data_IF_949760491692
#
_entry.id   IF_949760491692
#
_cell.length_a   1.000
_cell.length_b   1.000
_cell.length_c   1.000
_cell.angle_alpha   90.00
_cell.angle_beta   90.00
_cell.angle_gamma   90.00
#
_symmetry.space_group_name_H-M   'P 1'
#
loop_
_entity.id
_entity.type
_entity.pdbx_description
1 polymer ?
#
# COMPACT_ATOMS: atom_id res chain seq x y z
N UNK A 1 -55.23 -29.47 11.54
CA UNK A 1 -56.45 -29.42 10.35
C UNK A 1 -56.66 -27.76 10.65
N UNK A 2 -56.32 -27.59 9.00
CA UNK A 2 -56.82 -26.47 8.66
C UNK A 2 -57.14 -25.36 8.59
N UNK A 3 -57.16 -24.33 7.76
CA UNK A 3 -57.12 -23.87 6.19
C UNK A 3 -56.75 -22.74 5.77
N UNK A 4 -56.57 -23.05 4.14
CA UNK A 4 -56.50 -21.83 3.68
C UNK A 4 -57.35 -21.07 3.53
N UNK A 5 -56.88 -19.72 3.26
CA UNK A 5 -58.29 -18.35 2.40
C UNK A 5 -57.35 -18.06 1.18
N UNK A 6 -58.09 -17.66 0.19
CA UNK A 6 -57.41 -17.21 -1.03
C UNK A 6 -59.05 -15.73 -0.59
N UNK A 7 -57.73 -15.20 -1.42
CA UNK A 7 -58.87 -13.84 -1.89
C UNK A 7 -58.09 -12.53 -3.26
N UNK A 8 -58.90 -12.36 -4.21
CA UNK A 8 -58.66 -12.23 -5.71
C UNK A 8 -59.18 -10.63 -5.56
N UNK A 9 -58.37 -9.62 -5.64
CA UNK A 9 -59.41 -8.33 -7.08
C UNK A 9 -58.56 -7.89 -7.77
N UNK A 10 -59.13 -7.70 -8.99
CA UNK A 10 -58.51 -7.08 -9.64
C UNK A 10 -58.93 -5.36 -9.98
N UNK A 11 -58.51 -4.21 -10.32
CA UNK A 11 -59.47 -2.99 -10.60
C UNK A 11 -58.61 -2.03 -11.44
N UNK A 12 -58.65 -0.89 -12.13
CA UNK A 12 -58.96 -0.01 -12.42
C UNK A 12 -57.66 0.83 -13.89
N UNK A 13 -58.91 0.34 -14.70
CA UNK A 13 -58.88 1.69 -16.25
C UNK A 13 -58.33 3.00 -16.09
N UNK A 14 -57.67 2.90 -17.23
CA UNK A 14 -56.91 4.09 -17.96
C UNK A 14 -58.04 5.37 -18.37
N UNK A 15 -57.69 6.42 -18.27
CA UNK A 15 -58.17 7.89 -18.82
C UNK A 15 -57.42 8.27 -19.95
N UNK A 16 -57.59 9.06 -21.45
CA UNK A 16 -56.72 9.34 -21.74
C UNK A 16 -56.99 11.17 -22.04
N UNK A 17 -56.12 11.67 -22.70
CA UNK A 17 -56.52 13.10 -23.69
C UNK A 17 -55.03 13.70 -22.98
N UNK A 18 -54.45 14.56 -23.92
CA UNK A 18 -54.69 14.53 -25.50
C UNK A 18 -54.11 15.66 -25.91
N UNK A 19 -53.48 15.42 -27.55
CA UNK A 19 -52.86 16.45 -28.68
C UNK A 19 -51.37 17.09 -28.22
N UNK A 20 -50.85 17.13 -29.67
CA UNK A 20 -51.02 17.22 -31.03
C UNK A 20 -49.83 17.50 -31.60
N UNK A 21 -49.30 17.07 -33.00
CA UNK A 21 -48.83 17.60 -34.31
C UNK A 21 -47.07 17.94 -34.35
N UNK A 22 -46.27 17.44 -34.73
CA UNK A 22 -46.27 16.96 -36.34
C UNK A 22 -44.84 17.44 -36.87
N UNK A 23 -44.08 16.69 -37.73
CA UNK A 23 -43.88 16.97 -39.06
C UNK A 23 -42.25 15.97 -39.01
N UNK A 24 -42.45 15.12 -39.79
CA UNK A 24 -42.96 14.65 -41.02
C UNK A 24 -41.72 14.44 -42.18
N UNK A 25 -40.81 13.65 -42.78
CA UNK A 25 -40.11 13.47 -43.79
C UNK A 25 -39.91 12.28 -44.30
N UNK A 26 -40.06 11.76 -45.67
CA UNK A 26 -40.77 10.59 -46.20
C UNK A 26 -39.15 10.40 -47.03
N UNK A 27 -39.47 8.64 -46.92
CA UNK A 27 -38.50 7.34 -47.37
C UNK A 27 -39.06 7.23 -48.37
N UNK A 28 -38.06 7.57 -49.50
CA UNK A 28 -38.27 6.71 -51.34
C UNK A 28 -37.09 6.09 -51.42
N UNK A 29 -38.24 4.71 -51.94
CA UNK A 29 -37.12 3.50 -52.28
C UNK A 29 -37.23 4.34 -53.65
N UNK A 30 -36.21 2.96 -54.18
CA UNK A 30 -35.22 3.24 -55.86
C UNK A 30 -34.64 1.68 -55.86
N UNK A 31 -34.93 0.95 -57.11
CA UNK A 31 -35.18 -0.26 -56.87
C UNK A 31 -33.20 -1.03 -57.82
N UNK A 32 -33.46 -2.12 -57.33
CA UNK A 32 -32.30 -2.97 -58.00
C UNK A 32 -32.21 -3.52 -59.22
N UNK A 33 -31.17 -3.37 -60.21
CA UNK A 33 -31.14 -4.05 -61.27
C UNK A 33 -29.06 -4.32 -61.52
N UNK A 34 -29.35 -5.55 -61.87
CA UNK A 34 -28.08 -6.15 -61.46
C UNK A 34 -26.24 -6.23 -62.65
N UNK A 35 -25.31 -6.87 -62.98
CA UNK A 35 -24.40 -7.60 -63.44
C UNK A 35 -24.50 -6.98 -65.06
N UNK A 36 -22.96 -6.12 -65.32
CA UNK A 36 -22.07 -6.73 -66.22
C UNK A 36 -22.31 -5.62 -67.61
N UNK A 37 -21.08 -5.36 -67.90
CA UNK A 37 -20.20 -4.90 -68.62
C UNK A 37 -19.33 -3.81 -68.60
N UNK A 38 -17.73 -4.25 -68.20
CA UNK A 38 -16.98 -3.91 -69.72
C UNK A 38 -16.65 -2.68 -70.28
N UNK A 39 -15.40 -2.35 -70.62
CA UNK A 39 -14.68 -1.54 -71.53
C UNK A 39 -13.18 -1.26 -70.55
N UNK A 40 -11.82 -2.05 -71.22
CA UNK A 40 -10.62 -1.55 -71.00
C UNK A 40 -10.19 -0.36 -71.17
N UNK A 41 -8.75 -0.27 -70.87
CA UNK A 41 -8.28 1.11 -71.05
C UNK A 41 -6.82 0.91 -69.77
N UNK A 42 -6.14 0.84 -70.21
CA UNK A 42 -4.45 0.12 -69.69
C UNK A 42 -3.68 1.81 -69.09
N UNK A 43 -3.24 1.95 -68.20
CA UNK A 43 -1.84 2.28 -67.15
C UNK A 43 -1.35 2.02 -65.78
N UNK A 44 -0.70 1.59 -65.22
CA UNK A 44 -0.13 0.96 -63.91
C UNK A 44 0.86 2.19 -63.43
N UNK A 45 -0.11 2.78 -62.62
CA UNK A 45 1.07 3.34 -61.61
C UNK A 45 0.39 3.96 -60.06
N UNK A 46 0.72 2.88 -59.30
CA UNK A 46 0.37 2.98 -57.86
C UNK A 46 0.42 3.89 -57.08
N UNK A 47 -1.02 5.17 -56.56
CA UNK A 47 -0.32 5.82 -55.66
C UNK A 47 -1.37 5.32 -53.98
N UNK A 48 -0.47 4.83 -53.25
CA UNK A 48 -1.30 5.33 -52.00
C UNK A 48 -1.65 6.46 -51.45
N UNK A 49 -2.99 7.05 -51.26
CA UNK A 49 -2.89 7.91 -50.66
C UNK A 49 -4.48 8.24 -49.96
N UNK A 50 -4.46 8.24 -48.51
CA UNK A 50 -5.80 8.54 -47.87
C UNK A 50 -6.46 7.62 -47.56
N UNK A 51 -5.44 7.06 -45.85
CA UNK A 51 -6.97 7.02 -44.55
C UNK A 51 -6.67 7.70 -43.48
N UNK A 52 -7.27 9.15 -43.10
CA UNK A 52 -7.17 9.33 -42.08
C UNK A 52 -8.29 9.55 -41.36
N UNK A 53 -8.14 9.14 -40.00
CA UNK A 53 -9.07 9.20 -38.84
C UNK A 53 -8.79 8.59 -37.70
N UNK A 54 -8.34 9.13 -36.86
CA UNK A 54 -8.08 8.85 -35.07
C UNK A 54 -6.79 7.85 -34.46
N UNK A 55 -5.92 8.26 -35.00
CA UNK A 55 -5.45 8.18 -33.51
C UNK A 55 -5.10 9.25 -33.14
N UNK A 56 -5.41 9.86 -31.60
CA UNK A 56 -4.83 10.72 -30.72
C UNK A 56 -3.86 10.02 -30.39
N UNK A 57 -2.44 10.56 -30.65
CA UNK A 57 -1.04 10.19 -29.55
C UNK A 57 -1.86 10.60 -28.48
N UNK A 58 -2.12 9.82 -27.28
CA UNK A 58 -1.91 10.03 -25.54
C UNK A 58 0.05 10.00 -25.66
N UNK A 59 -0.11 11.77 -25.52
CA UNK A 59 1.50 11.78 -25.12
C UNK A 59 1.79 11.28 -23.61
N UNK A 60 2.39 10.27 -23.96
CA UNK A 60 3.10 9.87 -22.99
C UNK A 60 3.82 10.17 -22.56
N UNK A 61 3.98 10.93 -21.64
CA UNK A 61 5.29 11.43 -21.00
C UNK A 61 6.46 10.86 -20.91
N UNK A 62 7.08 10.41 -21.47
CA UNK A 62 8.44 9.21 -21.50
C UNK A 62 9.14 9.74 -20.52
N UNK A 63 9.23 9.98 -18.89
CA UNK A 63 9.58 10.35 -17.98
C UNK A 63 10.90 9.57 -17.81
N UNK A 64 11.76 10.40 -17.93
CA UNK A 64 13.10 10.08 -17.93
C UNK A 64 13.47 9.19 -16.77
N UNK A 65 13.56 7.82 -16.68
CA UNK A 65 13.55 7.22 -15.69
C UNK A 65 14.83 6.49 -15.43
N UNK A 66 15.80 7.47 -15.12
CA UNK A 66 17.10 6.86 -14.43
C UNK A 66 16.98 6.89 -12.66
N UNK A 67 18.09 5.60 -12.85
CA UNK A 67 17.89 4.62 -11.37
C UNK A 67 18.85 6.18 -10.75
N UNK A 68 18.21 6.79 -9.36
CA UNK A 68 18.52 7.49 -9.11
C UNK A 68 19.08 7.41 -7.84
N UNK A 69 20.01 7.93 -7.20
CA UNK A 69 20.57 7.22 -5.78
C UNK A 69 20.04 8.08 -4.61
N UNK A 70 19.22 7.40 -3.73
CA UNK A 70 18.49 8.36 -2.36
C UNK A 70 19.40 7.68 -1.32
N UNK A 71 19.95 8.28 -0.74
CA UNK A 71 21.01 7.92 0.30
C UNK A 71 20.17 7.04 1.35
N UNK A 72 20.79 5.90 2.02
CA UNK A 72 20.67 4.68 2.68
C UNK A 72 20.00 3.51 1.59
N UNK A 73 19.01 4.23 0.60
CA UNK A 73 18.39 3.00 -0.19
C UNK A 73 19.05 1.68 -0.58
N UNK A 74 20.37 2.61 -0.94
CA UNK A 74 21.73 1.71 -2.03
C UNK A 74 22.46 0.47 -1.30
N UNK A 75 22.30 0.89 0.51
CA UNK A 75 22.60 -0.35 1.16
C UNK A 75 21.42 -1.73 1.07
N UNK A 76 20.41 -0.99 0.05
CA UNK A 76 19.29 -2.42 0.07
C UNK A 76 18.89 -2.62 -0.58
N UNK A 77 19.61 -2.19 -2.22
CA UNK A 77 20.21 -2.37 -3.77
C UNK A 77 19.21 -3.87 -4.10
N UNK A 78 19.43 -4.82 -3.37
CA UNK A 78 18.66 -5.84 -3.39
C UNK A 78 17.72 -6.30 -3.09
N UNK A 79 17.07 -5.47 -2.53
CA UNK A 79 15.38 -5.88 -1.82
C UNK A 79 14.46 -4.57 -2.16
N UNK A 80 15.50 -3.88 -2.60
CA UNK A 80 14.73 -2.41 -3.05
C UNK A 80 15.04 -1.75 -4.21
N UNK A 81 14.24 -1.10 -5.06
CA UNK A 81 14.63 0.05 -6.51
C UNK A 81 14.17 1.26 -6.11
N UNK A 82 14.84 2.54 -6.29
CA UNK A 82 14.74 3.70 -6.76
C UNK A 82 15.24 4.23 -7.75
N UNK A 83 13.85 4.77 -8.32
CA UNK A 83 13.77 5.61 -9.81
C UNK A 83 12.95 7.13 -9.60
N UNK A 84 13.31 7.80 -9.70
CA UNK A 84 12.83 9.37 -10.38
C UNK A 84 11.74 8.62 -11.40
N UNK A 85 10.44 9.47 -11.17
CA UNK A 85 9.55 9.93 -11.71
C UNK A 85 8.71 11.40 -11.88
N UNK A 86 9.32 12.00 -12.09
CA UNK A 86 8.40 14.18 -12.12
C UNK A 86 9.26 13.96 -11.11
N UNK A 87 8.23 14.29 -10.00
CA UNK A 87 8.36 15.02 -8.10
C UNK A 87 8.59 14.25 -7.49
N UNK A 88 8.34 13.09 -7.77
CA UNK A 88 8.30 12.14 -7.24
C UNK A 88 9.75 10.94 -7.00
N UNK A 89 10.46 10.68 -5.93
CA UNK A 89 11.50 9.08 -5.82
C UNK A 89 9.86 7.98 -6.02
N UNK A 90 9.92 7.42 -6.76
CA UNK A 90 9.13 6.06 -6.77
C UNK A 90 9.97 4.85 -6.00
N UNK A 91 10.02 3.70 -4.94
CA UNK A 91 10.24 3.28 -4.61
C UNK A 91 9.69 1.68 -4.34
N UNK A 92 10.28 0.66 -4.82
CA UNK A 92 9.44 -0.25 -5.20
C UNK A 92 10.18 -1.34 -4.25
N UNK A 93 9.13 -2.02 -3.58
CA UNK A 93 9.73 -3.34 -2.37
C UNK A 93 8.60 -4.33 -1.95
N UNK A 94 8.44 -5.52 -1.53
CA UNK A 94 7.83 -6.30 -1.05
C UNK A 94 7.26 -5.74 0.31
N UNK A 95 8.19 -5.15 0.90
CA UNK A 95 7.57 -4.63 2.37
C UNK A 95 8.10 -5.21 3.40
N UNK A 96 8.80 -6.42 3.18
CA UNK A 96 9.28 -7.24 4.31
C UNK A 96 10.83 -7.06 4.23
N UNK A 97 10.87 -6.85 5.34
CA UNK A 97 13.01 -7.04 6.00
C UNK A 97 13.47 -8.07 5.68
N UNK A 98 14.95 -8.20 5.51
CA UNK A 98 15.71 -9.19 5.68
C UNK A 98 16.00 -10.21 7.33
N UNK A 99 15.90 -9.11 8.34
CA UNK A 99 15.84 -9.53 10.05
C UNK A 99 14.28 -10.37 10.28
N UNK A 100 14.19 -10.81 11.23
CA UNK A 100 13.08 -11.43 11.72
C UNK A 100 11.94 -10.71 12.07
N UNK A 101 10.81 -11.35 12.62
CA UNK A 101 9.36 -10.49 12.28
C UNK A 101 9.17 -11.28 12.78
N UNK A 102 7.79 -10.73 14.27
CA UNK A 102 6.84 -11.13 14.77
C UNK A 102 6.48 -11.87 16.10
N UNK A 103 8.24 -11.98 16.57
CA UNK A 103 8.45 -12.68 18.07
C UNK A 103 8.69 -11.25 18.99
N UNK A 104 7.97 -11.93 20.10
CA UNK A 104 7.32 -10.75 21.28
C UNK A 104 5.85 -9.88 21.22
N UNK A 105 5.17 -10.26 19.91
CA UNK A 105 3.80 -9.71 20.11
C UNK A 105 2.93 -10.24 21.30
N UNK A 106 2.60 -9.64 21.97
CA UNK A 106 1.70 -10.02 22.96
C UNK A 106 0.22 -9.53 22.61
N UNK A 107 -0.05 -8.73 22.14
CA UNK A 107 -1.75 -8.01 20.86
C UNK A 107 -1.52 -8.59 20.03
N UNK A 108 -1.77 -9.40 19.59
CA UNK A 108 -1.75 -9.85 18.62
C UNK A 108 -3.01 -10.58 17.60
N UNK A 109 -3.26 -9.96 16.24
CA UNK A 109 -4.58 -9.93 15.60
C UNK A 109 -4.41 -10.89 14.74
N UNK A 110 -3.64 -12.01 15.00
CA UNK A 110 -3.91 -13.08 13.96
C UNK A 110 -3.35 -12.87 12.69
N UNK A 111 -2.69 -11.69 12.71
CA UNK A 111 -1.67 -11.84 11.62
C UNK A 111 -0.57 -11.89 11.29
N UNK A 112 -0.08 -12.56 9.76
CA UNK A 112 1.15 -13.10 9.22
C UNK A 112 1.67 -12.59 8.15
N UNK A 113 2.92 -12.21 8.19
CA UNK A 113 3.84 -11.32 7.15
C UNK A 113 3.36 -11.78 6.21
N UNK A 114 3.16 -11.14 4.80
CA UNK A 114 3.04 -11.38 3.77
C UNK A 114 3.59 -10.47 2.48
N UNK A 115 4.30 -10.75 1.48
CA UNK A 115 4.86 -9.87 0.69
C UNK A 115 4.00 -9.46 -0.23
N UNK A 116 3.95 -8.12 -0.37
CA UNK A 116 3.08 -7.14 -1.13
C UNK A 116 3.99 -6.86 -2.24
N UNK A 117 3.06 -6.16 -3.51
CA UNK A 117 3.61 -6.03 -4.55
C UNK A 117 3.70 -4.62 -4.90
N UNK A 118 4.44 -3.75 -4.20
CA UNK A 118 4.90 -2.14 -4.11
C UNK A 118 5.64 -2.34 -5.35
N UNK A 119 5.40 -1.87 -6.37
CA UNK A 119 5.78 -1.95 -7.98
C UNK A 119 5.22 -1.63 -8.91
N UNK A 120 5.64 -0.74 -9.71
CA UNK A 120 5.12 -0.23 -11.09
C UNK A 120 4.78 1.15 -10.81
N UNK A 121 3.47 1.09 -10.91
CA UNK A 121 2.31 2.38 -10.88
C UNK A 121 1.68 2.15 -9.18
N UNK A 122 2.46 0.90 -8.10
CA UNK A 122 2.09 1.10 -6.87
C UNK A 122 3.26 0.84 -5.78
N UNK A 123 4.37 1.67 -7.17
CA UNK A 123 5.19 1.94 -5.50
C UNK A 123 4.99 3.08 -4.80
N UNK A 124 6.00 2.72 -3.72
CA UNK A 124 6.04 4.31 -2.55
C UNK A 124 6.60 5.36 -2.82
N UNK A 125 5.53 6.73 -3.17
CA UNK A 125 5.76 7.29 -3.70
C UNK A 125 6.15 9.11 -2.49
N UNK A 126 7.43 9.29 -2.99
CA UNK A 126 8.66 10.22 -1.92
C UNK A 126 8.67 11.59 -2.72
N UNK A 127 8.07 13.10 -1.81
CA UNK A 127 8.56 13.86 -2.84
C UNK A 127 9.95 14.16 -3.15
N UNK A 128 10.13 13.90 -4.14
CA UNK A 128 12.12 14.43 -4.53
C UNK A 128 12.64 15.82 -3.48
N UNK A 129 11.72 17.12 -4.00
CA UNK A 129 11.61 18.22 -3.16
C UNK A 129 10.49 18.34 -2.20
N UNK A 130 11.01 18.39 -0.82
CA UNK A 130 9.84 18.51 0.08
C UNK A 130 9.78 20.47 0.72
N UNK A 131 8.52 20.44 0.69
CA UNK A 131 8.17 21.49 0.52
C UNK A 131 7.63 22.02 2.16
N UNK A 132 8.16 22.74 2.79
CA UNK A 132 7.55 23.55 4.19
C UNK A 132 6.21 23.48 3.97
N UNK A 133 5.20 23.20 4.93
CA UNK A 133 3.83 23.54 5.13
C UNK A 133 3.44 25.13 6.31
N UNK A 134 2.81 25.74 5.81
CA UNK A 134 2.21 26.77 6.26
C UNK A 134 1.38 26.19 7.44
N UNK A 135 1.03 25.33 7.63
CA UNK A 135 0.01 24.76 8.40
C UNK A 135 0.47 23.14 8.56
N UNK A 136 1.50 22.49 9.10
CA UNK A 136 1.93 21.16 9.75
C UNK A 136 0.84 20.19 10.02
N UNK A 137 0.82 19.47 9.83
CA UNK A 137 0.03 18.19 11.01
C UNK A 137 0.80 17.08 11.89
N UNK A 138 -0.29 16.83 12.56
CA UNK A 138 0.55 15.80 13.62
C UNK A 138 -0.55 15.02 13.29
N UNK A 139 0.59 13.66 14.05
CA UNK A 139 -0.08 11.97 13.85
C UNK A 139 -0.73 11.92 14.88
N UNK A 140 -0.95 12.91 16.03
CA UNK A 140 -1.68 12.78 17.22
C UNK A 140 -3.16 12.26 16.90
N UNK A 141 -3.97 12.93 16.00
CA UNK A 141 -5.35 13.02 15.32
C UNK A 141 -5.24 13.10 14.03
N UNK A 142 -4.35 12.67 13.35
CA UNK A 142 -4.43 12.52 11.79
C UNK A 142 -3.59 11.31 11.28
N UNK A 143 -3.75 10.70 10.27
CA UNK A 143 -2.73 9.62 9.43
C UNK A 143 -2.73 8.34 10.57
N UNK A 144 -3.96 7.74 11.13
CA UNK A 144 -4.26 6.49 12.02
C UNK A 144 -3.95 5.40 11.20
N UNK A 145 -4.35 6.23 9.41
CA UNK A 145 -4.31 4.46 8.68
C UNK A 145 -3.09 4.72 7.80
N UNK A 146 -2.39 3.85 7.37
CA UNK A 146 -1.68 3.76 6.26
C UNK A 146 -0.40 4.32 6.57
N UNK A 147 0.85 4.71 5.83
CA UNK A 147 1.98 4.41 6.31
C UNK A 147 2.57 6.54 6.04
N UNK A 148 3.33 6.60 7.48
CA UNK A 148 4.03 8.17 7.40
C UNK A 148 5.32 8.50 6.71
N UNK A 149 6.34 7.05 7.08
CA UNK A 149 7.27 7.42 6.31
C UNK A 149 7.77 5.71 5.93
N UNK A 150 8.53 5.53 4.87
CA UNK A 150 9.05 4.48 4.37
C UNK A 150 10.83 4.49 4.91
N UNK A 151 10.68 3.52 5.21
CA UNK A 151 12.39 2.63 5.67
C UNK A 151 12.95 2.51 4.51
N UNK A 152 14.72 2.62 4.60
CA UNK A 152 15.38 2.79 3.52
C UNK A 152 15.59 1.01 3.24
N UNK A 153 15.52 0.00 3.88
CA UNK A 153 15.14 -1.53 3.69
C UNK A 153 13.92 -1.82 3.24
N UNK A 154 12.76 -0.83 2.79
CA UNK A 154 11.69 -0.74 2.06
C UNK A 154 10.11 -1.28 2.64
N UNK A 155 10.69 -1.28 4.19
CA UNK A 155 9.73 -1.21 4.74
C UNK A 155 8.88 -0.35 5.23
N UNK A 156 7.11 -0.03 5.16
CA UNK A 156 6.60 1.31 5.67
C UNK A 156 6.39 0.96 6.85
N UNK A 157 6.71 2.40 7.34
CA UNK A 157 6.67 3.16 9.19
C UNK A 157 5.70 3.40 8.55
N UNK A 158 4.57 2.92 9.88
CA UNK A 158 2.94 3.73 10.53
C UNK A 158 3.32 4.46 11.40
N UNK A 159 1.92 5.21 11.42
CA UNK A 159 1.67 6.30 13.02
C UNK A 159 2.16 5.19 14.52
N UNK A 160 2.87 5.85 15.09
CA UNK A 160 3.55 5.18 16.75
C UNK A 160 1.80 4.73 17.27
N UNK A 161 0.67 5.67 17.04
CA UNK A 161 -0.82 5.34 17.32
C UNK A 161 -1.15 4.07 16.27
N UNK A 162 -2.15 3.16 16.85
CA UNK A 162 -2.85 2.43 15.95
C UNK A 162 -4.23 3.48 15.96
N UNK A 163 -5.09 2.84 14.90
CA UNK A 163 -5.89 3.20 14.28
C UNK A 163 -7.24 3.81 15.37
N UNK A 164 -6.81 3.07 16.68
CA UNK A 164 -7.13 3.74 18.10
C UNK A 164 -7.20 4.86 18.47
N UNK A 165 -5.88 5.07 18.35
CA UNK A 165 -5.22 6.38 18.60
C UNK A 165 -4.16 5.51 20.18
N UNK A 166 -4.26 4.35 20.56
CA UNK A 166 -3.04 4.07 21.57
C UNK A 166 -2.05 3.62 20.62
N UNK A 167 -0.89 4.11 21.70
CA UNK A 167 -0.09 3.78 21.55
C UNK A 167 0.39 2.33 21.33
N UNK A 168 1.14 1.81 20.05
CA UNK A 168 1.10 0.34 19.85
C UNK A 168 2.18 -0.42 20.61
N UNK A 169 3.32 0.42 20.45
CA UNK A 169 4.96 0.02 21.62
C UNK A 169 3.77 -0.31 22.76
N UNK A 170 3.06 0.35 23.40
CA UNK A 170 3.41 0.01 25.02
C UNK A 170 1.95 -0.81 24.63
N UNK A 171 0.73 -1.00 24.11
CA UNK A 171 0.39 -2.12 23.71
C UNK A 171 0.19 -3.41 23.60
N UNK A 172 2.11 -3.45 23.01
CA UNK A 172 2.38 -4.94 23.42
C UNK A 172 2.08 -5.31 21.64
N UNK A 173 1.46 -4.57 20.69
CA UNK A 173 1.14 -4.82 19.20
C UNK A 173 2.69 -5.00 18.58
N UNK A 174 3.81 -4.98 18.59
CA UNK A 174 4.97 -4.41 18.16
C UNK A 174 5.53 -5.90 18.80
N UNK A 175 6.77 -7.01 17.60
CA UNK A 175 7.73 -7.37 17.82
C UNK A 175 8.74 -6.65 18.49
N UNK A 176 9.99 -7.96 18.43
CA UNK A 176 11.69 -6.82 18.78
C UNK A 176 12.26 -6.04 18.22
N UNK A 177 11.07 -5.89 16.72
CA UNK A 177 12.01 -5.03 15.83
C UNK A 177 11.12 -3.47 15.58
N UNK A 178 10.13 -3.52 16.39
CA UNK A 178 9.57 -2.19 16.68
C UNK A 178 8.02 -2.40 15.66
N UNK A 179 7.78 -3.59 14.92
CA UNK A 179 6.85 -3.51 13.80
C UNK A 179 5.64 -4.58 13.89
N UNK A 180 4.44 -5.17 13.25
CA UNK A 180 3.70 -5.97 13.12
C UNK A 180 3.22 -6.22 11.92
N UNK A 181 2.15 -6.86 11.53
CA UNK A 181 1.18 -7.23 10.38
C UNK A 181 0.33 -6.39 10.83
N UNK A 182 0.03 -5.87 9.53
CA UNK A 182 -1.81 -5.44 9.47
C UNK A 182 -3.10 -5.64 8.99
N UNK A 183 -4.26 -5.80 8.82
CA UNK A 183 -5.09 -6.28 8.48
C UNK A 183 -4.99 -7.18 6.95
N UNK A 184 -3.93 -6.58 6.41
CA UNK A 184 -3.99 -6.77 5.01
C UNK A 184 -2.69 -7.49 5.11
N UNK A 185 -2.12 -8.51 6.11
CA UNK A 185 -0.82 -9.32 6.43
C UNK A 185 0.30 -8.35 6.31
N UNK A 186 0.34 -7.42 5.94
CA UNK A 186 1.42 -6.03 5.47
C UNK A 186 1.97 -6.10 6.29
N UNK A 187 3.30 -6.58 6.69
CA UNK A 187 4.15 -5.68 8.00
C UNK A 187 5.12 -4.24 7.84
N UNK A 188 4.66 -3.97 8.64
CA UNK A 188 4.74 -2.51 9.13
C UNK A 188 5.66 -1.85 10.19
N UNK A 189 6.39 -1.44 10.48
CA UNK A 189 7.08 -0.65 11.92
C UNK A 189 6.06 0.34 12.28
N UNK A 190 6.53 0.67 13.58
CA UNK A 190 5.65 1.79 14.35
C UNK A 190 6.68 2.87 15.29
N UNK A 191 7.61 2.05 15.11
CA UNK A 191 8.73 3.01 16.01
C UNK A 191 10.11 3.31 14.71
N UNK A 192 10.93 4.17 14.68
CA UNK A 192 11.97 3.94 14.02
C UNK A 192 12.73 2.88 13.73
N UNK A 193 13.24 2.18 12.92
CA UNK A 193 13.74 1.30 12.89
C UNK A 193 15.61 1.63 12.99
N UNK A 194 15.78 1.81 14.28
CA UNK A 194 17.01 2.36 14.57
C UNK A 194 18.34 1.47 14.39
N UNK A 195 18.03 -0.08 14.06
CA UNK A 195 19.15 -1.28 13.75
C UNK A 195 19.80 -0.86 12.21
N UNK A 196 18.71 0.06 11.31
CA UNK A 196 19.26 0.28 10.31
C UNK A 196 20.03 1.25 10.10
N UNK A 197 20.75 1.84 11.13
CA UNK A 197 21.50 2.73 11.18
C UNK A 197 23.12 2.63 11.48
N UNK A 198 23.17 1.03 11.94
CA UNK A 198 24.32 0.03 11.44
C UNK A 198 25.08 -0.51 10.09
N UNK A 199 24.01 -0.66 9.49
CA UNK A 199 23.91 -0.87 7.82
C UNK A 199 24.46 0.22 7.06
N UNK A 200 23.09 1.40 7.05
CA UNK A 200 23.63 2.29 6.10
C UNK A 200 24.78 3.27 6.78
N UNK A 201 24.59 3.71 7.74
CA UNK A 201 25.86 4.48 8.54
C UNK A 201 25.17 5.34 8.84
N UNK A 202 26.48 6.39 9.60
CA UNK A 202 25.27 7.17 10.47
C UNK A 202 24.96 8.58 9.50
N UNK A 203 25.79 8.39 8.57
CA UNK A 203 25.69 9.97 7.99
C UNK A 203 24.53 9.85 6.58
N UNK A 204 23.89 8.64 6.08
CA UNK A 204 22.87 8.08 5.87
C UNK A 204 21.39 7.71 6.49
N UNK A 205 20.25 8.05 6.31
CA UNK A 205 18.67 8.58 5.87
C UNK A 205 18.81 6.73 6.80
N UNK A 206 17.84 6.65 7.73
CA UNK A 206 17.11 5.37 8.03
C UNK A 206 16.27 4.76 7.38
N UNK A 207 15.22 5.90 7.51
CA UNK A 207 13.87 6.22 6.60
C UNK A 207 13.53 7.34 5.41
N UNK A 208 12.45 8.16 5.33
CA UNK A 208 12.23 9.62 5.10
C UNK A 208 10.89 9.06 5.14
N UNK A 209 9.89 10.13 5.72
CA UNK A 209 8.94 10.26 5.68
C UNK A 209 8.47 10.44 4.42
N UNK A 210 7.02 10.74 4.74
CA UNK A 210 6.06 10.95 3.22
C UNK A 210 6.01 12.43 2.86
N UNK A 211 6.40 13.14 3.22
CA UNK A 211 6.59 14.43 3.02
C UNK A 211 7.64 14.78 2.45
N UNK A 212 8.88 13.68 2.37
CA UNK A 212 10.11 13.67 1.28
C UNK A 212 11.44 14.17 2.56
N UNK A 213 11.22 14.59 4.02
CA UNK A 213 11.88 14.46 4.44
C UNK A 213 12.70 13.29 4.98
N UNK A 214 14.17 13.40 5.05
CA UNK A 214 14.83 12.06 5.54
C UNK A 214 14.56 12.20 7.43
N UNK A 215 14.71 11.09 8.11
CA UNK A 215 14.37 10.35 9.22
C UNK A 215 15.98 10.08 9.15
N UNK A 216 16.79 10.29 10.33
CA UNK A 216 18.33 10.12 11.08
C UNK A 216 17.34 9.49 12.30
N UNK A 217 18.36 8.19 12.87
CA UNK A 217 18.24 7.52 14.06
C UNK A 217 19.16 8.46 15.37
N UNK A 218 19.49 8.00 15.91
CA UNK A 218 19.36 8.73 17.77
C UNK A 218 20.82 9.91 17.67
N UNK A 219 21.05 10.20 16.44
CA UNK A 219 22.86 10.61 16.34
C UNK A 219 22.33 12.11 15.11
N UNK A 220 22.79 13.01 15.21
CA UNK A 220 23.45 13.99 14.09
C UNK A 220 24.50 13.07 13.02
N UNK A 221 23.94 13.27 11.64
CA UNK A 221 25.10 12.91 10.35
C UNK A 221 26.49 12.78 11.17
N UNK A 222 27.09 13.96 11.67
CA UNK A 222 28.45 14.42 12.43
C UNK A 222 28.55 13.67 13.71
N UNK A 223 27.60 13.00 14.28
CA UNK A 223 28.22 11.98 15.78
C UNK A 223 27.44 13.26 16.63
N UNK A 224 27.10 14.31 16.48
CA UNK A 224 26.62 14.70 17.88
C UNK A 224 25.32 14.51 18.11
N UNK A 225 24.79 14.43 19.38
CA UNK A 225 23.87 14.59 20.03
C UNK A 225 22.60 15.31 19.29
N UNK A 226 21.97 14.71 19.42
CA UNK A 226 20.38 15.87 18.89
C UNK A 226 19.88 16.24 20.35
N UNK A 227 19.86 17.57 19.91
CA UNK A 227 19.04 18.25 20.48
C UNK A 227 18.12 19.37 20.16
N UNK A 228 16.94 19.90 20.59
CA UNK A 228 16.30 21.11 20.04
C UNK A 228 15.25 20.12 18.87
N UNK A 229 14.97 19.09 18.96
CA UNK A 229 13.63 18.31 18.54
C UNK A 229 12.33 18.92 18.86
N UNK A 230 11.95 19.72 17.57
CA UNK A 230 10.34 19.83 17.63
C UNK A 230 9.37 19.18 17.83
N UNK A 231 7.62 19.49 17.79
CA UNK A 231 6.67 18.86 18.10
C UNK A 231 6.61 17.70 17.31
N UNK A 232 6.86 17.41 15.84
CA UNK A 232 7.25 16.06 15.18
C UNK A 232 8.07 15.51 15.22
N UNK A 233 9.51 15.61 16.40
CA UNK A 233 10.69 14.97 16.47
C UNK A 233 11.48 15.59 15.39
N UNK A 234 11.53 16.48 14.87
CA UNK A 234 12.44 16.50 13.86
C UNK A 234 13.42 18.08 14.28
N UNK A 235 13.91 18.96 13.54
CA UNK A 235 14.86 19.78 13.79
C UNK A 235 15.57 20.36 12.24
N UNK A 236 16.45 21.67 12.06
CA UNK A 236 16.53 22.10 11.52
C UNK A 236 18.31 22.05 11.71
N UNK A 237 18.98 21.70 10.88
CA UNK A 237 20.34 21.69 10.83
C UNK A 237 21.05 23.26 11.03
N UNK A 238 22.26 23.13 11.31
CA UNK A 238 22.98 24.73 11.02
C UNK A 238 22.66 25.50 9.58
N UNK A 239 22.92 24.20 8.90
CA UNK A 239 22.00 24.90 7.21
C UNK A 239 21.19 25.13 6.57
N UNK A 240 20.21 24.97 7.96
CA UNK A 240 18.60 25.24 7.65
C UNK A 240 18.03 24.19 6.34
N UNK A 241 18.26 23.21 6.77
CA UNK A 241 17.91 21.70 5.86
C UNK A 241 17.22 20.92 7.58
N UNK A 242 15.73 20.89 7.37
CA UNK A 242 14.88 20.47 8.34
C UNK A 242 14.88 18.70 8.20
N UNK A 243 15.09 18.00 9.24
CA UNK A 243 14.98 16.65 9.06
C UNK A 243 14.34 16.00 10.23
N UNK A 244 13.81 14.65 10.14
CA UNK A 244 13.59 13.88 11.71
C UNK A 244 14.28 13.55 12.21
N UNK A 245 14.49 12.35 13.37
CA UNK A 245 15.15 11.49 13.99
C UNK A 245 14.51 10.62 14.98
N UNK A 246 14.75 9.05 14.78
CA UNK A 246 13.79 8.12 15.59
C UNK A 246 14.86 8.86 17.28
N UNK A 247 13.74 8.24 17.70
CA UNK A 247 13.87 8.17 19.56
C UNK A 247 13.50 6.87 20.36
N UNK A 248 13.88 7.03 21.40
CA UNK A 248 13.18 6.16 22.20
C UNK A 248 12.31 6.60 23.00
N UNK A 249 11.41 7.93 23.13
CA UNK A 249 10.52 8.04 23.37
C UNK A 249 9.09 8.62 22.72
N UNK A 250 8.20 8.48 22.81
CA UNK A 250 7.41 8.64 22.31
C UNK A 250 7.69 10.02 21.48
N UNK A 251 7.45 10.67 20.23
CA UNK A 251 6.80 9.47 19.26
C UNK A 251 7.56 8.47 18.47
N UNK A 252 8.90 7.70 19.00
CA UNK A 252 9.57 7.29 18.54
C UNK A 252 10.54 7.69 16.79
N UNK A 253 9.69 8.10 16.21
CA UNK A 253 9.23 8.27 14.74
C UNK A 253 9.52 10.04 14.27
N UNK A 254 8.86 10.13 13.37
CA UNK A 254 7.95 11.50 13.08
C UNK A 254 6.81 11.67 13.30
N UNK A 255 6.49 12.40 14.52
CA UNK A 255 5.34 12.58 15.41
C UNK A 255 4.30 13.59 14.29
N UNK A 256 4.23 13.49 13.06
CA UNK A 256 3.69 14.34 12.44
C UNK A 256 4.41 14.76 10.83
N UNK A 257 4.33 15.50 10.04
CA UNK A 257 4.84 16.76 8.98
C UNK A 257 4.47 18.36 9.07
N UNK A 258 6.38 18.27 8.93
CA UNK A 258 6.23 19.75 8.84
C UNK A 258 6.07 20.06 7.34
N UNK A 259 6.27 18.88 6.77
CA UNK A 259 6.32 19.48 5.22
C UNK A 259 4.76 19.31 4.45
N UNK A 260 4.53 20.08 3.56
CA UNK A 260 3.22 19.62 2.43
C UNK A 260 2.77 17.61 2.41
N UNK A 261 1.69 17.70 2.58
CA UNK A 261 0.99 16.20 2.90
C UNK A 261 -0.42 16.51 2.41
N UNK A 262 -1.11 15.41 1.75
CA UNK A 262 -2.48 15.56 1.58
C UNK A 262 -2.76 14.53 2.87
N UNK A 263 -4.27 14.44 3.18
CA UNK A 263 -4.28 13.29 3.60
C UNK A 263 -5.97 13.04 2.97
N UNK A 264 -6.36 11.85 2.81
CA UNK A 264 -7.43 10.77 2.40
C UNK A 264 -7.55 10.15 3.36
N UNK A 265 -9.23 9.87 3.67
CA UNK A 265 -9.85 8.62 4.43
C UNK A 265 -8.68 8.28 6.08
N UNK A 266 -8.04 9.23 6.35
CA UNK A 266 -7.20 9.04 7.33
C UNK A 266 -5.41 8.42 7.08
N UNK A 267 -5.14 8.88 6.02
CA UNK A 267 -3.83 8.11 5.53
C UNK A 267 -2.99 9.00 4.26
N UNK A 268 -2.17 9.07 4.58
CA UNK A 268 -0.99 10.00 3.27
C UNK A 268 -1.16 9.92 1.72
N UNK A 269 -1.69 10.90 1.15
CA UNK A 269 -2.21 10.12 -0.45
C UNK A 269 -1.26 11.37 -1.32
N UNK A 270 -0.21 10.66 -2.20
CA UNK A 270 -0.49 9.28 -2.58
C UNK A 270 0.05 8.44 -1.89
N UNK A 271 -0.15 7.08 -1.88
CA UNK A 271 0.70 6.31 -0.99
C UNK A 271 -0.32 4.61 -1.88
N UNK A 272 0.93 3.36 -2.25
CA UNK A 272 0.15 2.18 -2.53
C UNK A 272 -0.89 1.56 -1.28
N UNK A 273 -1.69 0.37 -1.84
CA UNK A 273 -2.34 -0.22 -0.64
C UNK A 273 -1.79 -1.71 -1.03
N UNK A 274 -2.17 -2.45 0.17
CA UNK A 274 -1.97 -3.83 0.51
C UNK A 274 -3.06 -4.72 -0.19
N UNK A 275 -2.61 -5.41 -0.51
CA UNK A 275 -3.50 -6.73 -1.34
C UNK A 275 -3.57 -8.11 -0.02
N UNK A 276 -4.77 -7.79 0.81
CA UNK A 276 -5.66 -9.16 1.40
C UNK A 276 -4.97 -10.74 0.57
N UNK A 277 -4.54 -11.46 1.13
CA UNK A 277 -5.28 -12.83 0.88
C UNK A 277 -6.12 -13.20 1.79
N UNK A 278 -6.61 -13.25 2.94
CA UNK A 278 -7.88 -13.27 4.03
C UNK A 278 -8.19 -11.92 4.83
N UNK A 279 -9.51 -12.21 5.46
CA UNK A 279 -9.95 -11.25 6.04
C UNK A 279 -8.77 -11.02 7.28
N UNK A 280 -8.63 -9.71 7.92
CA UNK A 280 -8.01 -9.19 9.22
C UNK A 280 -8.49 -10.43 10.15
N UNK A 281 -8.25 -10.81 10.99
CA UNK A 281 -7.96 -11.63 12.12
C UNK A 281 -8.62 -11.08 13.58
N UNK A 282 -9.17 -11.63 14.42
CA UNK A 282 -9.47 -11.13 15.34
C UNK A 282 -8.65 -11.15 16.28
N UNK A 283 -8.47 -10.26 17.72
CA UNK A 283 -7.55 -10.40 18.57
C UNK A 283 -7.36 -11.08 19.22
N UNK A 284 -6.49 -12.10 19.61
CA UNK A 284 -6.03 -13.89 20.21
C UNK A 284 -5.63 -13.23 21.88
N UNK A 285 -6.58 -13.15 22.73
CA UNK A 285 -6.12 -12.41 23.80
C UNK A 285 -5.47 -13.51 24.67
N UNK A 286 -4.08 -13.02 25.23
CA UNK A 286 -3.54 -13.65 25.81
C UNK A 286 -2.54 -14.85 25.08
N UNK A 287 -2.43 -14.28 23.78
CA UNK A 287 -1.22 -15.00 22.87
C UNK A 287 -0.05 -14.09 22.66
N UNK A 288 1.17 -15.16 23.37
CA UNK A 288 2.21 -14.48 23.09
C UNK A 288 3.11 -15.30 21.78
N UNK A 289 3.25 -14.49 20.90
CA UNK A 289 4.38 -15.16 19.73
C UNK A 289 5.80 -15.14 20.32
N UNK A 290 6.21 -16.18 20.31
CA UNK A 290 7.17 -16.82 20.65
C UNK A 290 8.82 -17.30 19.68
N UNK A 291 8.54 -17.55 17.61
CA UNK A 291 9.05 -17.58 17.17
C UNK A 291 8.15 -17.78 15.99
N UNK A 292 9.01 -17.02 15.17
CA UNK A 292 8.76 -16.88 13.64
C UNK A 292 10.31 -17.31 12.40
N UNK A 293 9.48 -18.26 11.80
CA UNK A 293 10.86 -19.11 11.06
C UNK A 293 10.45 -19.35 9.33
N UNK A 294 11.58 -18.87 8.43
CA UNK A 294 10.93 -18.88 7.12
C UNK A 294 11.78 -20.58 6.83
N UNK A 295 10.44 -21.03 6.56
CA UNK A 295 10.85 -22.88 6.43
C UNK A 295 10.91 -22.65 4.95
N UNK A 296 10.82 -21.73 3.92
CA UNK A 296 10.75 -22.10 2.58
C UNK A 296 11.17 -20.60 1.77
N UNK A 297 10.68 -20.46 0.15
CA UNK A 297 11.08 -19.02 -0.27
C UNK A 297 10.17 -18.02 0.18
N UNK A 298 9.09 -18.49 0.22
CA UNK A 298 7.68 -17.75 0.41
C UNK A 298 6.89 -18.54 1.61
N UNK A 299 7.53 -19.98 2.37
CA UNK A 299 7.26 -20.57 3.20
C UNK A 299 7.53 -20.30 4.99
N UNK A 300 6.46 -20.06 5.88
CA UNK A 300 7.03 -19.08 7.22
C UNK A 300 6.35 -20.73 8.34
N UNK A 301 6.81 -20.32 9.54
CA UNK A 301 6.18 -21.13 10.18
C UNK A 301 6.14 -19.97 11.78
N UNK A 302 4.85 -19.78 11.95
CA UNK A 302 4.83 -18.79 13.49
C UNK A 302 4.41 -19.63 14.44
N UNK A 303 5.06 -19.68 15.91
CA UNK A 303 4.76 -20.35 16.80
C UNK A 303 4.43 -19.04 17.92
N UNK A 304 3.24 -19.52 18.66
CA UNK A 304 2.85 -18.77 19.80
C UNK A 304 2.41 -19.32 20.70
N UNK A 305 2.44 -19.15 22.16
CA UNK A 305 2.28 -19.95 23.00
C UNK A 305 0.50 -19.20 23.75
N UNK A 306 -0.24 -20.10 24.05
CA UNK A 306 -1.79 -19.56 24.71
C UNK A 306 -2.23 -20.81 25.26
N UNK A 307 -2.31 -20.43 27.02
CA UNK A 307 -2.85 -21.39 27.93
C UNK A 307 -2.35 -22.12 27.89
N UNK A 308 -0.89 -22.47 28.17
CA UNK A 308 0.34 -23.12 28.32
C UNK A 308 0.55 -23.74 27.49
N UNK A 309 -0.11 -24.05 26.41
CA UNK A 309 0.44 -24.64 25.33
C UNK A 309 0.63 -23.58 23.96
N UNK A 310 1.96 -24.83 23.16
CA UNK A 310 2.37 -24.36 22.14
C UNK A 310 1.56 -24.61 20.71
N UNK A 311 1.02 -23.27 19.67
CA UNK A 311 0.34 -23.41 18.56
C UNK A 311 1.57 -23.20 17.72
N UNK A 312 0.71 -23.35 16.53
CA UNK A 312 1.82 -23.07 15.19
C UNK A 312 0.29 -22.49 13.87
N UNK A 313 1.14 -21.45 13.30
CA UNK A 313 0.15 -20.95 12.27
C UNK A 313 1.60 -21.18 11.24
N UNK A 314 1.34 -22.52 10.39
CA UNK A 314 2.32 -23.00 9.04
C UNK A 314 1.64 -22.67 7.77
N UNK A 315 2.27 -21.52 7.06
CA UNK A 315 2.07 -21.11 6.08
C UNK A 315 2.65 -20.63 4.64
N UNK A 316 2.24 -21.14 3.43
CA UNK A 316 3.07 -20.51 2.28
C UNK A 316 2.38 -20.03 0.88
N UNK A 317 2.56 -19.01 0.38
CA UNK A 317 2.03 -18.75 -0.72
C UNK A 317 2.74 -19.06 -1.79
N UNK A 318 1.96 -18.95 -2.90
CA UNK A 318 2.00 -19.80 -4.60
C UNK A 318 1.25 -18.16 -5.37
N UNK A 319 1.87 -17.41 -5.85
CA UNK A 319 1.43 -16.59 -6.75
C UNK A 319 -0.08 -15.85 -5.65
N UNK A 320 -1.15 -15.90 -6.14
CA UNK A 320 -2.56 -15.38 -5.70
C UNK A 320 -2.85 -16.48 -4.71
N UNK A 321 -2.25 -17.78 -4.13
CA UNK A 321 -2.75 -18.63 -3.19
C UNK A 321 -2.11 -18.64 -1.90
N UNK A 322 -2.69 -18.76 -0.95
CA UNK A 322 -2.04 -18.81 0.43
C UNK A 322 -2.50 -20.12 1.31
N UNK A 323 -1.98 -20.67 1.53
CA UNK A 323 -2.09 -22.20 2.10
C UNK A 323 -1.60 -21.79 3.71
N UNK A 324 -2.79 -22.02 4.60
CA UNK A 324 -2.35 -22.23 6.10
C UNK A 324 -2.82 -23.31 6.74
N UNK A 325 -2.01 -23.92 7.70
CA UNK A 325 -1.90 -25.34 8.52
C UNK A 325 -2.02 -24.58 9.93
N UNK A 326 -3.27 -24.00 10.68
CA UNK A 326 -3.59 -24.11 12.08
C UNK A 326 -3.32 -25.68 12.76
N UNK A 327 -2.05 -25.75 13.67
CA UNK A 327 -1.52 -27.19 14.69
C UNK A 327 -1.60 -26.31 16.03
N UNK A 328 -2.55 -27.52 16.55
CA UNK A 328 -2.90 -27.37 17.80
C UNK A 328 -1.34 -28.12 18.51
N UNK A 329 -1.71 -27.70 20.49
CA UNK A 329 -0.18 -28.34 20.87
C UNK A 329 -0.52 -30.04 20.55
N UNK A 330 -1.61 -30.26 20.75
CA UNK A 330 -1.92 -32.00 20.29
C UNK A 330 -1.67 -32.37 19.02
N UNK A 331 -0.67 -31.88 18.24
CA UNK A 331 -0.65 -31.65 16.77
C UNK A 331 -1.94 -32.13 15.67
N UNK A 332 -3.28 -31.40 16.17
CA UNK A 332 -4.07 -31.85 15.28
C UNK A 332 -4.05 -30.80 14.28
N UNK A 333 -4.80 -30.53 12.68
CA UNK A 333 -3.73 -29.82 11.95
C UNK A 333 -5.72 -29.09 11.40
N UNK A 334 -5.71 -28.00 11.60
CA UNK A 334 -6.95 -27.36 10.64
C UNK A 334 -6.49 -26.81 9.40
N UNK A 335 -6.62 -27.02 8.55
CA UNK A 335 -6.25 -26.54 6.99
C UNK A 335 -7.13 -25.39 6.49
N UNK A 336 -6.48 -24.33 5.65
CA UNK A 336 -7.17 -23.65 4.93
C UNK A 336 -6.18 -22.92 4.08
N UNK A 337 -7.04 -22.81 2.72
CA UNK A 337 -6.69 -22.10 1.66
C UNK A 337 -7.44 -20.95 1.25
N UNK A 338 -6.84 -19.57 1.08
CA UNK A 338 -7.01 -18.12 0.44
C UNK A 338 -6.78 -17.49 -0.63
N UNK A 339 -7.64 -17.02 -1.07
CA UNK A 339 -7.00 -16.26 -2.88
C UNK A 339 -6.83 -14.88 -2.52
N UNK A 340 -5.75 -14.30 -2.94
CA UNK A 340 -5.38 -12.94 -2.88
C UNK A 340 -6.72 -12.04 -3.55
N UNK A 341 -6.81 -10.79 -2.64
CA UNK A 341 -7.84 -9.82 -3.27
C UNK A 341 -7.55 -8.62 -3.72
N UNK A 342 -7.86 -8.14 -4.75
CA UNK A 342 -7.66 -6.66 -5.33
C UNK A 342 -8.26 -5.88 -4.47
N UNK A 343 -7.94 -5.13 -3.89
CA UNK A 343 -8.34 -3.63 -3.02
C UNK A 343 -7.78 -2.64 -4.09
#
# INVERSE_FOLDING_TARGET
MAHNHHFHADSGTHLDHGQGNGHGHEISHLPELDRRSLLLGAGAVASLGLLSMLARPAAAHAATTGVTKLPGFDAFASSVKVMRSGKYYLVESSGLPSHNMMVGIKSWQQQVPNAQSYTGTRAWSIPATPVMSKAPMSAKNHFLRGAIALAVNGVPIFNALNNRGDDAYLSGELDNWGGHCGRADDYHYHVAPLHLQSIVGRTSPIAYALDGYPIYGTTEPDGSAVVGLDEFNGHFDKKKKYHYHGTSTYPYINGGFKGVVSEVEGQVSPQPSANPYRDGGEPLRGAVVTNFVQTGPTAYDLTYALNGGNYHVRYATSGNEMSVDYVDPQGAIRHEVYTRRNR
#
